data_IF_083598877502
#
_entry.id   IF_083598877502
#
_cell.length_a   1.000
_cell.length_b   1.000
_cell.length_c   1.000
_cell.angle_alpha   90.00
_cell.angle_beta   90.00
_cell.angle_gamma   90.00
#
_symmetry.space_group_name_H-M   'P 1'
#
loop_
_entity.id
_entity.type
_entity.pdbx_description
1 polymer ?
#
# COMPACT_ATOMS: atom_id res chain seq x y z
N UNK A 1 13.24 -9.25 -15.00
CA UNK A 1 11.30 -9.21 -14.22
C UNK A 1 11.14 -9.32 -13.26
N UNK A 2 11.13 -8.45 -12.31
CA UNK A 2 10.46 -8.54 -10.78
C UNK A 2 9.29 -8.38 -10.91
N UNK A 3 8.56 -9.05 -9.98
CA UNK A 3 7.09 -9.13 -9.47
C UNK A 3 6.86 -9.15 -8.22
N UNK A 4 5.78 -7.92 -7.98
CA UNK A 4 5.36 -6.83 -6.82
C UNK A 4 4.17 -7.46 -6.04
N UNK A 5 3.39 -7.34 -5.08
CA UNK A 5 2.50 -7.48 -4.95
C UNK A 5 1.90 -6.72 -3.17
N UNK A 6 1.44 -5.96 -3.59
CA UNK A 6 0.68 -5.49 -2.56
C UNK A 6 -0.65 -5.45 -1.86
N UNK A 7 -1.06 -5.81 -0.70
CA UNK A 7 -2.50 -6.55 -0.43
C UNK A 7 -2.50 -5.76 1.17
N UNK A 8 -3.57 -4.74 1.42
CA UNK A 8 -4.26 -4.75 2.73
C UNK A 8 -5.09 -5.65 2.63
N UNK A 9 -4.61 -6.67 3.82
CA UNK A 9 -5.49 -7.75 4.20
C UNK A 9 -6.52 -7.86 5.71
N UNK A 10 -6.82 -6.62 6.02
CA UNK A 10 -7.69 -5.82 6.83
C UNK A 10 -7.76 -6.72 8.28
N UNK A 11 -6.53 -7.32 8.75
CA UNK A 11 -6.61 -8.45 9.84
C UNK A 11 -5.92 -10.20 9.02
N UNK A 12 -4.86 -10.40 9.17
CA UNK A 12 -4.16 -11.44 8.65
C UNK A 12 -4.84 -12.90 8.96
N UNK A 13 -5.29 -13.04 10.64
CA UNK A 13 -5.48 -13.87 10.16
C UNK A 13 -6.86 -14.31 10.08
N UNK A 14 -7.47 -13.44 9.80
CA UNK A 14 -8.81 -13.55 9.05
C UNK A 14 -8.44 -13.96 7.76
N UNK A 15 -8.13 -13.17 6.90
CA UNK A 15 -7.77 -13.25 6.24
C UNK A 15 -7.53 -14.61 5.19
N UNK A 16 -6.01 -15.06 5.93
CA UNK A 16 -6.01 -16.44 6.54
C UNK A 16 -6.43 -17.75 6.12
N UNK A 17 -7.79 -17.71 7.23
CA UNK A 17 -9.46 -18.20 7.41
C UNK A 17 -9.63 -18.34 6.11
N UNK A 18 -9.58 -17.03 4.76
CA UNK A 18 -9.85 -16.99 3.66
C UNK A 18 -9.26 -17.49 2.06
N UNK A 19 -8.66 -18.12 2.40
CA UNK A 19 -7.74 -18.93 1.00
C UNK A 19 -6.33 -18.15 0.57
N UNK A 20 -5.83 -17.21 1.80
CA UNK A 20 -4.84 -16.55 1.65
C UNK A 20 -3.43 -16.99 0.86
N UNK A 21 -3.21 -18.27 1.84
CA UNK A 21 -1.93 -19.38 1.70
C UNK A 21 -2.24 -19.94 0.13
N UNK A 22 -3.35 -20.26 -0.67
CA UNK A 22 -3.29 -20.51 -2.01
C UNK A 22 -3.29 -18.98 -2.69
N UNK A 23 -3.72 -17.75 -2.45
CA UNK A 23 -3.56 -17.08 -2.91
C UNK A 23 -1.93 -16.66 -3.30
N UNK A 24 -1.55 -16.40 -2.08
CA UNK A 24 -0.16 -15.98 -1.89
C UNK A 24 0.63 -17.16 -2.66
N UNK A 25 0.67 -18.42 -2.70
CA UNK A 25 1.48 -19.20 -2.97
C UNK A 25 1.06 -19.24 -4.73
N UNK A 26 0.02 -18.59 -5.30
CA UNK A 26 -0.82 -18.71 -7.12
C UNK A 26 0.04 -17.36 -7.66
N UNK A 27 -0.14 -16.16 -6.59
CA UNK A 27 0.91 -15.06 -7.49
C UNK A 27 2.20 -14.78 -7.33
N UNK A 28 2.78 -15.54 -6.66
CA UNK A 28 4.63 -16.39 -6.53
C UNK A 28 5.28 -15.16 -6.92
N UNK A 29 4.84 -13.71 -6.14
CA UNK A 29 5.73 -12.99 -6.06
C UNK A 29 6.93 -12.79 -5.82
N UNK A 30 7.93 -12.23 -6.27
CA UNK A 30 9.39 -12.10 -5.80
C UNK A 30 9.12 -10.80 -4.22
N UNK A 31 8.16 -10.53 -4.08
CA UNK A 31 8.06 -9.47 -3.26
C UNK A 31 6.73 -9.45 -2.52
N UNK A 32 6.09 -9.61 -1.55
CA UNK A 32 4.81 -9.59 -1.38
C UNK A 32 4.44 -8.81 -0.20
N UNK A 33 3.87 -7.32 0.05
CA UNK A 33 3.56 -6.64 1.09
C UNK A 33 2.03 -6.73 1.70
N UNK A 34 2.11 -6.41 3.03
CA UNK A 34 0.74 -6.60 3.42
C UNK A 34 0.74 -5.55 4.57
N UNK A 35 -0.56 -4.65 4.63
CA UNK A 35 -0.64 -3.45 5.41
C UNK A 35 -1.64 -4.76 6.53
N UNK A 36 -2.24 -3.83 7.43
CA UNK A 36 -3.03 -3.56 8.35
C UNK A 36 -3.54 -5.59 8.59
N UNK A 37 -1.98 -5.50 8.79
CA UNK A 37 -2.09 -7.34 9.57
C UNK A 37 -2.69 -7.18 10.81
N UNK A 38 -2.77 -6.13 11.66
CA UNK A 38 -3.71 -6.37 12.76
C UNK A 38 -3.02 -7.14 13.71
N UNK A 39 -1.40 -7.85 13.56
CA UNK A 39 -1.01 -9.20 14.55
C UNK A 39 -0.26 -8.31 15.32
N UNK A 40 0.66 -9.34 16.29
CA UNK A 40 1.28 -9.12 17.25
C UNK A 40 2.25 -10.23 16.68
N UNK A 41 3.92 -9.98 17.45
CA UNK A 41 4.75 -11.10 17.56
C UNK A 41 4.50 -12.64 18.23
N UNK A 42 4.70 -13.57 17.40
CA UNK A 42 4.06 -15.16 18.09
C UNK A 42 2.60 -15.13 17.58
N UNK A 43 1.59 -14.54 17.52
CA UNK A 43 0.34 -14.79 17.15
C UNK A 43 0.24 -15.17 16.07
N UNK A 44 1.08 -15.63 14.95
CA UNK A 44 0.62 -16.76 13.78
C UNK A 44 1.89 -16.98 13.08
N UNK A 45 2.09 -18.42 13.30
CA UNK A 45 3.33 -18.59 12.53
C UNK A 45 3.36 -18.96 10.85
N UNK A 46 3.29 -17.94 10.41
CA UNK A 46 3.15 -17.96 8.54
C UNK A 46 4.10 -17.95 7.72
N UNK A 47 4.87 -19.28 7.47
CA UNK A 47 6.30 -19.04 6.81
C UNK A 47 5.67 -19.67 5.41
N UNK A 48 6.48 -19.14 4.61
CA UNK A 48 6.47 -19.87 2.86
C UNK A 48 7.77 -19.98 2.68
N UNK A 49 8.15 -21.23 1.89
CA UNK A 49 9.21 -21.59 1.35
C UNK A 49 10.01 -20.79 0.33
N UNK A 50 11.31 -20.60 0.91
CA UNK A 50 11.96 -19.50 -0.21
C UNK A 50 11.77 -18.21 0.18
N UNK A 51 10.85 -17.81 1.23
CA UNK A 51 10.63 -16.14 1.38
C UNK A 51 11.53 -16.07 3.51
N UNK A 52 11.89 -15.03 3.14
CA UNK A 52 12.09 -14.20 4.59
C UNK A 52 11.03 -13.01 4.55
N UNK A 53 11.04 -13.15 5.74
CA UNK A 53 9.77 -11.85 6.33
C UNK A 53 10.10 -10.95 7.29
N UNK A 54 9.42 -9.62 7.30
CA UNK A 54 9.67 -8.80 7.65
C UNK A 54 8.71 -7.97 8.65
N UNK A 55 8.46 -7.84 9.48
CA UNK A 55 7.07 -7.53 9.92
C UNK A 55 6.98 -5.91 11.23
N UNK A 56 6.16 -5.24 11.18
CA UNK A 56 6.13 -4.17 12.02
C UNK A 56 5.16 -4.21 12.50
N UNK A 57 4.73 -4.16 13.46
CA UNK A 57 3.40 -4.40 14.43
C UNK A 57 3.65 -2.84 15.26
N UNK A 58 2.28 -2.86 15.85
CA UNK A 58 2.01 -1.15 15.91
C UNK A 58 1.66 -1.62 17.70
N UNK A 59 1.75 -0.55 18.75
CA UNK A 59 2.18 -0.81 19.75
C UNK A 59 0.79 -1.20 20.30
N UNK A 60 -0.49 -0.46 19.53
CA UNK A 60 -1.71 -1.03 19.71
C UNK A 60 -2.31 -2.05 19.24
N UNK A 61 -2.57 -3.55 20.30
CA UNK A 61 -2.85 -4.39 19.70
C UNK A 61 -4.08 -4.64 19.00
N UNK A 62 -4.05 -5.59 17.79
CA UNK A 62 -5.02 -5.73 16.79
C UNK A 62 -5.36 -4.49 16.09
N UNK A 63 -4.32 -3.64 15.78
CA UNK A 63 -4.36 -2.22 14.54
C UNK A 63 -3.34 -2.52 14.00
N UNK A 64 -3.43 -2.08 12.41
CA UNK A 64 -2.22 -1.07 11.98
C UNK A 64 -1.96 -2.73 11.63
N UNK A 65 -0.04 -2.58 11.54
CA UNK A 65 0.61 -3.59 11.42
C UNK A 65 0.92 -3.84 9.64
N UNK A 66 2.19 -3.94 9.55
CA UNK A 66 2.55 -4.36 7.91
C UNK A 66 3.78 -5.50 7.98
N UNK A 67 3.71 -5.82 6.66
CA UNK A 67 4.90 -7.15 6.77
C UNK A 67 5.21 -7.12 5.42
N UNK A 68 5.90 -7.43 4.64
CA UNK A 68 6.93 -8.03 3.69
C UNK A 68 7.69 -9.15 3.61
N UNK A 69 6.93 -10.32 2.44
CA UNK A 69 7.90 -11.54 2.32
C UNK A 69 8.68 -11.38 1.23
N UNK A 70 9.80 -11.83 0.84
CA UNK A 70 10.72 -11.17 0.28
C UNK A 70 11.49 -12.97 -0.20
N UNK A 71 11.54 -12.96 -1.40
CA UNK A 71 12.77 -13.67 -2.25
C UNK A 71 13.98 -13.49 -2.35
N UNK A 72 14.42 -12.48 -2.18
CA UNK A 72 15.60 -11.64 -2.22
C UNK A 72 16.24 -11.20 -0.47
N UNK A 73 17.54 -11.37 -0.13
CA UNK A 73 17.83 -11.10 1.02
C UNK A 73 17.87 -9.68 0.83
N UNK A 74 17.55 -8.41 1.43
CA UNK A 74 17.78 -7.35 1.19
C UNK A 74 19.46 -7.10 2.19
N UNK A 75 19.84 -5.69 1.90
CA UNK A 75 21.36 -5.35 2.58
C UNK A 75 20.61 -4.87 3.72
N UNK A 76 19.83 -3.92 4.00
CA UNK A 76 19.27 -3.25 5.17
C UNK A 76 17.52 -3.43 5.37
N UNK A 77 17.21 -3.58 6.53
CA UNK A 77 16.11 -3.58 6.47
C UNK A 77 15.83 -2.50 7.71
N UNK A 78 14.80 -1.60 7.69
CA UNK A 78 14.54 -0.50 8.68
C UNK A 78 12.88 -0.24 9.07
N UNK A 79 12.58 0.06 10.14
CA UNK A 79 11.34 0.19 10.68
C UNK A 79 10.53 1.52 10.63
N UNK A 80 9.45 2.07 10.45
CA UNK A 80 9.13 3.11 10.18
C UNK A 80 9.56 4.72 9.65
N UNK A 81 9.73 5.82 9.75
CA UNK A 81 10.32 6.83 8.96
C UNK A 81 11.42 7.48 10.16
N UNK A 82 11.81 7.15 11.13
CA UNK A 82 12.14 7.96 12.34
C UNK A 82 11.72 8.93 12.68
N UNK A 83 10.73 9.03 12.63
CA UNK A 83 9.78 10.26 13.81
C UNK A 83 8.80 9.57 14.85
N UNK A 84 9.35 9.97 15.52
CA UNK A 84 8.66 9.43 16.81
C UNK A 84 7.06 9.01 17.28
N UNK A 85 6.71 10.13 16.90
CA UNK A 85 4.74 10.00 16.49
C UNK A 85 4.51 9.13 15.48
N UNK A 86 4.97 9.23 14.32
CA UNK A 86 4.37 8.10 13.75
C UNK A 86 4.75 6.32 13.59
N UNK A 87 6.15 6.70 14.60
CA UNK A 87 6.07 5.31 14.24
C UNK A 87 6.07 4.24 14.81
N UNK A 88 5.12 4.56 15.47
CA UNK A 88 4.35 3.63 17.04
C UNK A 88 3.09 2.74 16.55
N UNK A 89 2.36 2.69 15.25
CA UNK A 89 1.53 1.94 14.68
C UNK A 89 1.57 1.07 13.47
N UNK A 90 3.22 1.15 13.51
CA UNK A 90 3.81 -0.30 12.62
C UNK A 90 3.52 -0.05 11.08
N UNK A 91 3.55 1.39 10.62
CA UNK A 91 2.98 1.43 9.09
C UNK A 91 4.17 1.27 8.03
N UNK A 92 5.28 1.49 8.60
CA UNK A 92 6.02 1.19 7.14
C UNK A 92 7.01 0.27 7.53
N UNK A 93 7.50 -0.55 6.51
CA UNK A 93 8.81 -0.89 5.90
C UNK A 93 9.70 -0.40 4.79
N UNK A 94 10.98 -0.98 5.50
CA UNK A 94 11.50 -0.43 4.09
C UNK A 94 12.90 -1.69 4.28
N UNK A 95 12.92 -2.19 3.08
CA UNK A 95 13.92 -2.27 2.37
C UNK A 95 15.31 -2.16 1.61
N UNK A 96 16.33 -2.24 1.75
CA UNK A 96 17.23 -1.72 1.06
C UNK A 96 17.88 -2.86 -0.07
N UNK A 97 17.82 -2.30 -1.31
CA UNK A 97 18.89 -3.87 -1.81
C UNK A 97 19.43 -2.83 -2.77
N UNK A 98 20.02 -3.86 -3.80
CA UNK A 98 21.37 -2.73 -4.05
C UNK A 98 21.07 -1.38 -5.38
N UNK A 99 19.93 -1.83 -5.42
CA UNK A 99 19.34 -1.13 -7.10
C UNK A 99 17.85 0.10 -6.54
N UNK A 100 17.66 -0.25 -5.42
CA UNK A 100 16.42 0.16 -5.34
C UNK A 100 15.88 0.11 -3.82
N UNK A 101 15.43 0.84 -3.21
CA UNK A 101 14.70 0.95 -1.71
C UNK A 101 12.97 0.20 -2.04
N UNK A 102 12.58 -0.79 -1.33
CA UNK A 102 10.88 -1.07 -1.39
C UNK A 102 11.18 -0.99 -0.13
N UNK A 103 9.45 -0.06 -0.18
CA UNK A 103 8.74 0.79 0.80
C UNK A 103 7.63 0.20 1.07
N UNK A 104 6.61 -0.64 1.75
CA UNK A 104 5.28 -0.82 2.13
C UNK A 104 5.24 -0.34 3.35
N UNK A 105 3.67 0.65 3.05
CA UNK A 105 3.10 1.80 3.79
C UNK A 105 1.50 1.40 3.84
N UNK A 106 1.36 1.80 4.86
CA UNK A 106 -0.01 2.20 5.35
C UNK A 106 -0.50 3.47 6.09
N UNK A 107 -0.93 4.07 5.01
CA UNK A 107 -1.19 5.33 5.28
C UNK A 107 -2.18 5.40 6.31
N UNK A 108 -2.11 6.65 7.19
CA UNK A 108 -3.66 6.67 8.59
C UNK A 108 -4.21 7.36 7.89
N UNK A 109 -5.90 6.58 8.10
CA UNK A 109 -7.20 7.14 8.06
C UNK A 109 -7.31 7.98 8.13
N UNK A 110 -7.85 9.10 7.80
CA UNK A 110 -8.59 10.28 8.42
C UNK A 110 -9.94 9.92 9.88
N UNK A 111 -10.31 8.92 9.17
CA UNK A 111 -11.90 8.59 10.10
C UNK A 111 -12.84 9.19 9.81
N UNK A 112 -13.60 9.00 10.41
CA UNK A 112 -15.17 9.70 10.78
C UNK A 112 -15.27 11.00 10.97
N UNK A 113 -15.93 11.99 10.37
CA UNK A 113 -15.84 13.16 10.97
C UNK A 113 -14.19 14.20 10.15
N UNK A 114 -13.75 13.33 9.90
CA UNK A 114 -12.45 13.95 9.04
C UNK A 114 -11.14 14.01 10.88
N UNK A 115 -11.50 13.25 12.07
CA UNK A 115 -10.96 13.25 13.19
C UNK A 115 -9.56 13.61 13.34
N UNK A 116 -8.67 12.73 12.11
CA UNK A 116 -7.48 12.46 12.53
C UNK A 116 -6.95 13.23 11.02
N UNK A 117 -7.55 14.35 10.23
CA UNK A 117 -7.10 14.77 8.98
C UNK A 117 -6.17 15.87 9.33
N UNK A 118 -6.28 16.19 10.63
CA UNK A 118 -4.97 17.35 10.49
C UNK A 118 -3.45 16.57 10.91
N UNK A 119 -3.70 15.25 11.65
CA UNK A 119 -2.60 14.35 12.13
C UNK A 119 -2.31 13.67 10.63
N UNK A 120 -3.09 13.47 9.43
CA UNK A 120 -2.60 12.80 8.63
C UNK A 120 -1.95 13.95 7.71
N UNK A 121 -2.63 14.89 7.48
CA UNK A 121 -1.50 15.71 6.42
C UNK A 121 -0.02 15.82 7.34
N UNK A 122 0.43 16.20 8.56
CA UNK A 122 1.36 16.07 9.14
C UNK A 122 2.10 14.79 8.46
N UNK A 123 1.98 13.63 8.93
CA UNK A 123 2.30 12.70 8.95
C UNK A 123 2.66 12.10 6.77
N UNK A 124 1.54 12.94 6.57
CA UNK A 124 2.02 12.74 4.69
C UNK A 124 3.12 13.42 4.44
N UNK A 125 3.25 14.60 4.56
CA UNK A 125 4.57 15.95 4.84
C UNK A 125 5.80 15.45 5.15
N UNK A 126 5.46 14.51 6.49
CA UNK A 126 7.03 13.88 6.46
C UNK A 126 7.12 12.80 6.06
N UNK A 127 6.45 11.81 5.43
CA UNK A 127 6.15 10.54 4.82
C UNK A 127 6.85 11.15 3.23
N UNK A 128 6.55 11.97 2.70
CA UNK A 128 7.05 12.73 1.17
C UNK A 128 8.38 12.99 1.86
N UNK A 129 8.82 13.89 2.78
CA UNK A 129 9.96 13.71 2.73
C UNK A 129 10.97 12.97 2.85
N UNK A 130 10.51 11.76 3.45
CA UNK A 130 11.27 10.82 3.97
C UNK A 130 11.40 10.00 2.67
N UNK A 131 10.52 9.69 1.53
CA UNK A 131 10.47 8.91 0.36
C UNK A 131 11.59 9.83 -0.51
N UNK A 132 11.56 11.44 -0.14
CA UNK A 132 12.94 11.81 -1.35
C UNK A 132 14.05 12.11 -0.77
N UNK A 133 14.18 11.65 0.69
CA UNK A 133 15.70 10.98 1.07
C UNK A 133 15.91 9.93 0.67
N UNK A 134 14.93 9.29 0.50
CA UNK A 134 15.77 7.38 -0.19
C UNK A 134 15.60 7.84 -1.35
N UNK A 135 15.05 8.06 -2.00
CA UNK A 135 15.22 8.87 -4.03
C UNK A 135 16.54 9.13 -3.93
N UNK A 136 16.80 10.49 -3.47
CA UNK A 136 18.22 11.08 -3.47
C UNK A 136 19.06 10.29 -3.55
N UNK A 137 19.47 9.01 -2.93
CA UNK A 137 20.32 7.59 -3.14
C UNK A 137 19.68 6.39 -3.94
N UNK A 138 18.99 6.25 -4.57
CA UNK A 138 18.48 5.05 -4.79
C UNK A 138 17.26 5.25 -5.22
N UNK A 139 16.72 4.91 -6.57
CA UNK A 139 15.49 4.46 -6.88
C UNK A 139 14.37 4.27 -5.88
N UNK A 140 13.35 4.66 -5.76
CA UNK A 140 12.17 3.87 -4.73
C UNK A 140 11.15 3.59 -5.34
N UNK A 141 10.65 2.72 -4.94
CA UNK A 141 9.75 1.56 -5.12
C UNK A 141 8.47 1.38 -4.23
N UNK A 142 7.33 2.49 -3.80
CA UNK A 142 6.63 2.46 -2.95
C UNK A 142 5.09 2.20 -2.84
N UNK A 143 4.86 1.09 -2.23
CA UNK A 143 3.42 0.53 -2.11
C UNK A 143 2.72 0.60 -0.96
N UNK A 144 1.37 0.24 -1.22
CA UNK A 144 0.72 -0.08 0.13
C UNK A 144 -0.73 0.46 -0.13
N UNK A 145 -1.65 0.87 0.96
CA UNK A 145 -2.81 1.43 1.09
C UNK A 145 -2.61 3.05 1.12
N UNK A 146 -2.78 3.79 0.75
CA UNK A 146 -2.35 5.43 0.68
C UNK A 146 -3.84 5.96 1.47
N UNK A 147 -5.07 5.23 1.63
CA UNK A 147 -6.23 5.44 2.09
C UNK A 147 -6.53 7.21 1.06
N UNK A 148 -6.12 7.20 -0.33
CA UNK A 148 -6.94 8.34 -1.06
C UNK A 148 -7.25 7.49 -2.48
N UNK A 149 -7.86 7.90 -2.82
CA UNK A 149 -8.46 7.96 -4.14
C UNK A 149 -8.14 8.99 -4.44
N UNK A 150 -7.48 9.07 -5.94
CA UNK A 150 -6.61 10.65 -6.16
C UNK A 150 -7.65 11.26 -7.11
N UNK A 151 -7.63 10.35 -8.09
CA UNK A 151 -8.43 11.36 -9.49
C UNK A 151 -10.07 11.45 -9.09
N UNK A 152 -11.11 11.62 -9.70
CA UNK A 152 -12.33 11.31 -9.60
C UNK A 152 -12.41 10.00 -10.51
N UNK A 153 -11.53 9.71 -11.23
CA UNK A 153 -11.82 8.26 -11.79
C UNK A 153 -11.74 6.91 -10.81
N UNK A 154 -10.83 7.63 -9.74
CA UNK A 154 -10.40 6.43 -8.47
C UNK A 154 -11.08 5.83 -7.47
N UNK A 155 -12.54 6.82 -8.23
CA UNK A 155 -13.51 6.64 -7.26
C UNK A 155 -14.91 6.55 -7.87
N UNK A 156 -16.06 5.68 -6.97
CA UNK A 156 -17.28 5.73 -7.50
C UNK A 156 -18.13 6.51 -6.69
N UNK A 157 -18.93 7.46 -7.53
CA UNK A 157 -19.98 8.69 -6.89
C UNK A 157 -18.87 9.55 -5.88
N UNK A 158 -17.80 10.69 -7.01
CA UNK A 158 -17.01 11.67 -6.66
C UNK A 158 -17.58 12.44 -5.39
N UNK A 159 -19.15 12.87 -6.23
CA UNK A 159 -19.14 14.38 -6.02
C UNK A 159 -20.23 13.80 -4.45
N UNK A 160 -20.38 12.91 -4.09
CA UNK A 160 -21.20 12.57 -2.53
C UNK A 160 -19.52 12.39 -1.93
N UNK A 161 -18.51 12.45 -2.24
CA UNK A 161 -17.55 11.80 -1.28
C UNK A 161 -16.34 12.92 -0.91
N UNK A 162 -16.65 13.82 -1.66
CA UNK A 162 -15.12 14.98 -1.27
C UNK A 162 -15.31 15.39 -0.31
N UNK A 163 -16.15 15.42 1.10
CA UNK A 163 -15.78 15.43 2.34
C UNK A 163 -15.48 13.89 3.03
N UNK A 164 -15.23 13.20 2.23
CA UNK A 164 -15.33 11.85 3.05
C UNK A 164 -13.83 11.62 3.45
N UNK A 165 -13.46 10.85 4.04
CA UNK A 165 -12.16 10.71 4.89
C UNK A 165 -11.76 9.51 3.42
N UNK A 166 -10.45 9.46 2.76
CA UNK A 166 -10.01 9.24 1.64
C UNK A 166 -10.35 9.81 0.27
N UNK A 167 -11.11 10.67 0.27
CA UNK A 167 -11.13 11.56 -0.67
C UNK A 167 -11.47 13.00 -0.82
N UNK A 168 -11.19 13.23 0.58
CA UNK A 168 -11.29 15.02 0.79
C UNK A 168 -10.12 15.92 -0.51
N UNK A 169 -10.28 16.96 -0.24
CA UNK A 169 -9.40 18.16 -1.37
C UNK A 169 -8.04 17.92 -0.63
N UNK A 170 -7.96 18.21 0.75
CA UNK A 170 -6.73 17.98 1.56
C UNK A 170 -5.59 16.54 0.79
N UNK A 171 -6.62 14.99 1.31
CA UNK A 171 -5.81 14.19 1.05
C UNK A 171 -5.49 13.98 -0.23
N UNK A 172 -6.10 14.56 -0.87
CA UNK A 172 -5.92 14.40 -3.04
C UNK A 172 -4.61 14.96 -2.91
N UNK A 173 -4.51 16.18 -2.57
CA UNK A 173 -3.58 17.38 -2.91
C UNK A 173 -2.01 16.77 -2.39
N UNK A 174 -2.71 16.17 -0.76
CA UNK A 174 -0.94 15.51 -0.90
C UNK A 174 -0.51 13.90 -1.32
N UNK A 175 -1.63 13.64 -1.91
CA UNK A 175 -0.96 12.82 -3.45
C UNK A 175 -0.59 13.51 -4.67
N UNK A 176 -1.32 14.67 -5.06
CA UNK A 176 -0.67 15.68 -6.29
C UNK A 176 0.94 16.06 -5.94
N UNK A 177 0.97 16.73 -4.43
CA UNK A 177 2.20 16.34 -4.18
C UNK A 177 3.67 15.48 -4.42
N UNK A 178 3.38 14.94 -3.76
CA UNK A 178 4.03 13.62 -3.77
C UNK A 178 4.03 12.98 -5.19
N UNK A 179 3.40 12.83 -5.98
CA UNK A 179 3.65 12.86 -7.94
C UNK A 179 4.40 13.69 -7.96
N UNK A 180 3.94 14.69 -7.95
CA UNK A 180 4.93 16.32 -8.42
C UNK A 180 6.38 16.07 -8.29
N UNK A 181 6.62 15.20 -7.12
CA UNK A 181 8.04 15.45 -6.48
C UNK A 181 8.68 14.53 -6.79
N UNK A 182 8.71 13.90 -7.99
CA UNK A 182 9.34 13.10 -8.78
C UNK A 182 8.94 11.53 -8.29
N UNK A 183 7.63 11.04 -8.79
CA UNK A 183 6.69 9.53 -8.61
C UNK A 183 5.83 9.60 -9.57
N UNK A 184 6.07 8.65 -9.93
CA UNK A 184 5.04 7.75 -11.06
C UNK A 184 3.76 6.80 -10.34
N UNK A 185 2.62 7.57 -9.92
CA UNK A 185 2.08 6.07 -9.97
C UNK A 185 1.56 5.05 -11.42
N UNK A 186 1.87 3.59 -10.94
CA UNK A 186 2.36 2.69 -12.02
C UNK A 186 0.80 2.51 -12.60
N UNK A 187 -0.32 2.36 -12.23
CA UNK A 187 -1.39 1.76 -12.72
C UNK A 187 -1.57 2.69 -13.45
N UNK A 188 -2.06 3.93 -13.41
CA UNK A 188 -2.17 5.09 -14.18
C UNK A 188 -1.66 5.70 -15.03
N UNK A 189 -0.29 5.80 -15.15
CA UNK A 189 0.55 5.68 -16.07
C UNK A 189 0.52 4.48 -17.08
N UNK A 190 0.04 3.58 -16.90
CA UNK A 190 -0.35 2.22 -17.95
C UNK A 190 -1.64 2.07 -18.47
N UNK A 191 -2.34 2.33 -17.88
CA UNK A 191 -3.84 2.48 -18.02
C UNK A 191 -4.67 3.69 -17.57
N UNK A 192 -4.23 5.08 -18.48
CA UNK A 192 -4.76 6.23 -17.58
C UNK A 192 -6.15 6.62 -17.88
N UNK A 193 -7.05 5.72 -18.77
CA UNK A 193 -8.43 5.95 -18.40
C UNK A 193 -9.65 4.66 -18.50
N UNK A 194 -8.57 3.50 -17.61
CA UNK A 194 -9.40 2.56 -16.94
C UNK A 194 -9.80 2.81 -15.44
N UNK A 195 -10.99 2.28 -15.57
CA UNK A 195 -11.82 2.56 -13.95
C UNK A 195 -11.63 1.02 -13.27
N UNK A 196 -10.89 0.98 -12.27
CA UNK A 196 -10.82 -0.20 -11.81
C UNK A 196 -10.53 0.30 -10.08
N UNK A 197 -11.03 -0.58 -9.37
CA UNK A 197 -11.28 -0.10 -8.14
C UNK A 197 -10.62 -1.22 -7.38
N UNK A 198 -9.49 -1.03 -6.19
CA UNK A 198 -9.02 -1.75 -5.11
C UNK A 198 -9.76 -2.25 -3.81
N UNK A 199 -10.71 -1.62 -3.28
CA UNK A 199 -11.40 -1.41 -2.15
C UNK A 199 -13.04 -1.48 -2.30
N UNK A 200 -13.66 -2.07 -1.79
CA UNK A 200 -15.11 -1.79 -1.59
C UNK A 200 -15.11 -2.32 -0.01
N UNK A 201 -16.03 -1.09 0.35
CA UNK A 201 -16.88 -1.21 1.64
C UNK A 201 -17.42 -2.74 1.84
N UNK A 202 -18.08 -3.29 3.50
CA UNK A 202 -18.35 -4.37 3.28
C UNK A 202 -19.71 -4.14 2.98
N UNK A 203 -20.72 -2.94 3.31
CA UNK A 203 -22.10 -2.53 3.83
C UNK A 203 -22.38 -2.09 2.24
N UNK A 204 -23.46 -2.40 2.20
CA UNK A 204 -24.96 -2.21 1.17
C UNK A 204 -23.94 -3.19 0.05
N UNK A 205 -23.60 -4.30 -0.12
CA UNK A 205 -23.42 -5.33 -0.92
C UNK A 205 -22.20 -4.24 -2.36
N UNK A 206 -21.76 -3.39 -1.81
CA UNK A 206 -21.15 -2.52 -2.35
C UNK A 206 -19.97 -3.24 -3.69
N UNK A 207 -19.29 -4.28 -3.51
CA UNK A 207 -18.56 -4.98 -4.24
C UNK A 207 -19.33 -5.75 -4.95
N UNK A 208 -20.36 -6.08 -5.25
CA UNK A 208 -21.10 -6.50 -6.19
C UNK A 208 -21.83 -5.76 -7.08
N UNK A 209 -21.84 -4.50 -6.60
CA UNK A 209 -22.27 -3.18 -7.37
C UNK A 209 -21.25 -2.08 -7.82
N UNK A 210 -19.73 -3.14 -7.55
CA UNK A 210 -18.78 -1.87 -8.06
C UNK A 210 -19.02 -0.64 -7.61
N UNK A 211 -19.15 -0.48 -6.56
CA UNK A 211 -19.24 0.55 -5.40
C UNK A 211 -17.75 0.84 -5.01
N UNK A 212 -17.01 1.09 -5.62
CA UNK A 212 -15.30 0.84 -5.31
C UNK A 212 -15.02 2.15 -5.14
N UNK A 213 -13.54 2.15 -4.70
CA UNK A 213 -12.19 2.92 -4.43
C UNK A 213 -11.12 2.38 -5.07
N UNK A 214 -9.95 3.15 -5.58
CA UNK A 214 -8.72 2.57 -5.80
C UNK A 214 -7.70 3.80 -4.68
N UNK A 215 -7.38 2.98 -3.62
CA UNK A 215 -6.42 3.34 -2.71
C UNK A 215 -5.38 2.73 -2.51
N UNK A 216 -5.31 1.64 -3.16
CA UNK A 216 -3.72 1.21 -2.93
C UNK A 216 -3.21 1.09 -4.17
N UNK A 217 -1.46 1.62 -4.10
CA UNK A 217 -0.88 1.78 -5.66
C UNK A 217 0.74 1.17 -5.16
N UNK A 218 0.93 1.14 -6.36
CA UNK A 218 2.39 1.06 -6.77
C UNK A 218 2.77 2.65 -7.08
N UNK A 219 3.72 3.40 -6.71
CA UNK A 219 4.04 4.27 -7.06
C UNK A 219 5.67 4.23 -6.98
N UNK A 220 6.62 4.57 -8.06
CA UNK A 220 7.75 4.40 -8.44
C UNK A 220 8.81 5.61 -8.54
N UNK A 221 9.85 6.29 -8.19
CA UNK A 221 10.47 7.24 -8.81
C UNK A 221 10.66 7.19 -10.16
N UNK A 222 10.35 8.48 -10.29
CA UNK A 222 10.09 8.88 -12.16
C UNK A 222 11.14 7.90 -13.05
N UNK A 223 12.04 8.18 -12.52
CA UNK A 223 13.80 7.58 -13.28
C UNK A 223 13.43 5.89 -13.08
N UNK A 224 12.48 5.44 -12.85
CA UNK A 224 11.92 3.76 -12.83
C UNK A 224 10.54 3.28 -13.95
N UNK A 225 10.37 4.39 -14.21
CA UNK A 225 8.87 4.81 -15.29
C UNK A 225 9.15 4.11 -16.64
N UNK A 226 10.27 3.32 -17.52
CA UNK A 226 10.52 3.51 -18.45
C UNK A 226 10.77 1.91 -18.32
N UNK A 227 10.77 1.44 -17.25
CA UNK A 227 11.10 0.15 -16.76
C UNK A 227 9.72 -0.59 -16.04
N UNK A 228 8.36 -0.28 -15.91
CA UNK A 228 7.41 -0.36 -16.02
C UNK A 228 6.61 -1.61 -16.98
N UNK A 229 6.49 -3.07 -16.43
CA UNK A 229 6.29 -3.21 -17.88
C UNK A 229 4.77 -3.62 -17.75
N UNK A 230 4.03 -3.79 -16.62
CA UNK A 230 2.78 -4.06 -16.18
C UNK A 230 2.27 -3.70 -14.86
N UNK A 231 1.22 -2.93 -14.65
CA UNK A 231 0.60 -2.96 -13.40
C UNK A 231 -0.83 -3.48 -13.58
N UNK A 232 -1.05 -4.16 -12.28
CA UNK A 232 -2.49 -4.84 -12.29
C UNK A 232 -3.08 -4.53 -11.27
N UNK A 233 -4.53 -4.93 -10.99
CA UNK A 233 -5.69 -5.00 -9.99
C UNK A 233 -6.18 -6.46 -9.91
N UNK A 234 -6.12 -7.32 -8.76
CA UNK A 234 -6.62 -8.40 -8.61
C UNK A 234 -8.16 -8.40 -8.12
N UNK A 235 -8.78 -7.85 -9.36
CA UNK A 235 -10.17 -7.74 -8.36
C UNK A 235 -11.11 -8.64 -8.14
N UNK A 236 -10.64 -10.08 -9.10
CA UNK A 236 -11.55 -11.63 -8.70
C UNK A 236 -10.72 -12.14 -7.51
N UNK A 237 -9.66 -11.69 -6.62
CA UNK A 237 -9.44 -12.32 -5.44
C UNK A 237 -9.74 -11.72 -4.60
N UNK A 238 -10.48 -12.73 -3.50
CA UNK A 238 -11.33 -12.32 -2.33
C UNK A 238 -10.74 -12.69 -0.81
N UNK A 239 -10.74 -12.08 0.01
CA UNK A 239 -10.07 -12.00 1.45
C UNK A 239 -10.30 -11.20 2.17
N UNK A 240 -10.17 -9.61 1.81
CA UNK A 240 -10.35 -8.63 2.28
C UNK A 240 -11.42 -8.12 1.45
N UNK A 241 -11.54 -6.60 2.23
CA UNK A 241 -12.34 -5.29 1.51
C UNK A 241 -11.45 -4.91 0.36
N UNK A 242 -10.18 -5.22 0.58
CA UNK A 242 -9.24 -4.97 -0.31
C UNK A 242 -8.75 -5.79 -1.57
N UNK A 243 -8.62 -5.77 -2.23
CA UNK A 243 -7.93 -6.73 -3.66
C UNK A 243 -6.37 -6.75 -3.69
N UNK A 244 -5.85 -7.73 -3.74
CA UNK A 244 -4.29 -7.29 -4.01
C UNK A 244 -4.12 -6.32 -5.75
N UNK A 245 -3.31 -5.67 -5.58
CA UNK A 245 -2.57 -4.53 -6.55
C UNK A 245 -0.80 -5.46 -7.28
N UNK A 246 -0.52 -5.60 -8.24
CA UNK A 246 0.31 -5.90 -8.81
C UNK A 246 1.57 -4.57 -9.62
N UNK A 247 2.55 -5.05 -9.31
CA UNK A 247 3.63 -4.22 -10.66
C UNK A 247 4.64 -5.28 -10.93
N UNK A 248 4.85 -5.23 -12.13
CA UNK A 248 5.52 -5.90 -13.01
C UNK A 248 6.82 -5.08 -13.35
N UNK A 249 8.05 -5.43 -13.07
CA UNK A 249 9.08 -4.20 -13.14
C UNK A 249 10.56 -4.83 -13.50
N UNK A 250 10.60 -3.99 -14.36
CA UNK A 250 12.04 -4.40 -15.50
C UNK A 250 13.36 -4.07 -15.04
N UNK A 251 14.19 -4.53 -13.97
CA UNK A 251 15.01 -3.80 -13.32
C UNK A 251 16.27 -5.03 -13.06
#
# INVERSE_FOLDING_TARGET
>A
MLKFISWNVNGLRACVGKDFENQFKELDADFFCLQETKMQEGQLDLTFEGYNSYWNYAEKKGYSGTAIYTKHQPLSVSYGMGVEEHDQEGRVITLEYEKFYLITVYTPNSQTELRRLDYRMTWEADFRKFLKNLDAKKPVIVCGDMNVAHEEIDIKNPKGNRKNAGFTDEEREKMTELLNDGFTDTFRYKYPEQVTYSWWSYRFKAREKNAGWRIDYFLVSDRLQTNIADAKIHTDIMGSDHCPVELDLDI
#
